data_IF_544799453455
#
_entry.id   IF_544799453455
#
_cell.length_a   1.000
_cell.length_b   1.000
_cell.length_c   1.000
_cell.angle_alpha   90.00
_cell.angle_beta   90.00
_cell.angle_gamma   90.00
#
_symmetry.space_group_name_H-M   'P 1'
#
loop_
_entity.id
_entity.type
_entity.pdbx_description
1 polymer ?
2 non-polymer ?
3 water ?
#
# COMPACT_ATOMS: atom_id res chain seq x y z
N UNK A 1 1.14 -25.78 -5.94
CA UNK A 1 2.15 -25.51 -4.85
C UNK A 1 2.95 -24.21 -5.11
N UNK A 2 3.52 -23.65 -4.04
CA UNK A 2 4.16 -22.32 -4.07
C UNK A 2 5.60 -22.35 -3.58
N UNK A 3 6.52 -21.96 -4.47
CA UNK A 3 7.95 -21.95 -4.21
C UNK A 3 8.45 -20.50 -4.29
N UNK A 4 8.94 -19.95 -3.18
CA UNK A 4 9.42 -18.56 -3.13
C UNK A 4 10.94 -18.53 -3.13
N UNK A 5 11.55 -17.80 -4.06
CA UNK A 5 12.98 -17.49 -3.97
C UNK A 5 13.11 -16.16 -3.21
N UNK A 6 14.12 -16.07 -2.36
CA UNK A 6 14.42 -14.85 -1.60
C UNK A 6 15.92 -14.63 -1.65
N UNK A 7 16.35 -13.38 -1.51
CA UNK A 7 17.76 -13.07 -1.44
C UNK A 7 18.08 -11.65 -1.81
N UNK A 8 19.32 -11.25 -1.55
CA UNK A 8 19.80 -9.95 -1.95
C UNK A 8 19.95 -9.85 -3.47
N UNK A 9 20.09 -8.61 -3.91
CA UNK A 9 20.44 -8.32 -5.30
C UNK A 9 21.79 -8.95 -5.64
N UNK A 10 21.88 -9.59 -6.81
CA UNK A 10 23.09 -10.27 -7.24
C UNK A 10 23.22 -11.73 -6.77
N UNK A 11 22.22 -12.26 -6.05
CA UNK A 11 22.21 -13.67 -5.59
C UNK A 11 21.76 -14.71 -6.63
N UNK A 12 21.41 -14.26 -7.83
CA UNK A 12 21.02 -15.13 -8.92
C UNK A 12 19.59 -15.64 -8.92
N UNK A 13 18.68 -14.97 -8.22
CA UNK A 13 17.29 -15.43 -8.06
C UNK A 13 16.58 -15.55 -9.41
N UNK A 14 16.70 -14.52 -10.24
CA UNK A 14 16.03 -14.53 -11.53
C UNK A 14 16.50 -15.66 -12.41
N UNK A 15 17.81 -15.89 -12.41
CA UNK A 15 18.39 -16.94 -13.23
C UNK A 15 17.97 -18.29 -12.71
N UNK A 16 18.05 -18.50 -11.40
CA UNK A 16 17.67 -19.79 -10.81
C UNK A 16 16.16 -20.04 -10.87
N UNK A 17 15.36 -19.00 -10.72
CA UNK A 17 13.91 -19.14 -10.85
C UNK A 17 13.52 -19.57 -12.27
N UNK A 18 14.18 -18.96 -13.28
CA UNK A 18 13.98 -19.37 -14.67
C UNK A 18 14.42 -20.82 -14.91
N UNK A 19 15.59 -21.20 -14.39
CA UNK A 19 16.05 -22.58 -14.49
C UNK A 19 15.02 -23.54 -13.90
N UNK A 20 14.49 -23.19 -12.74
CA UNK A 20 13.54 -24.08 -12.08
C UNK A 20 12.25 -24.17 -12.90
N UNK A 21 11.81 -23.02 -13.41
CA UNK A 21 10.66 -22.94 -14.31
C UNK A 21 10.80 -23.91 -15.49
N UNK A 22 11.90 -23.83 -16.24
CA UNK A 22 12.10 -24.66 -17.43
C UNK A 22 12.18 -26.16 -17.08
N UNK A 23 12.89 -26.46 -15.99
CA UNK A 23 13.08 -27.84 -15.48
C UNK A 23 11.79 -28.53 -15.04
N UNK A 24 10.92 -27.82 -14.32
CA UNK A 24 9.65 -28.39 -13.85
C UNK A 24 8.64 -28.53 -14.98
N UNK A 25 8.63 -27.54 -15.87
CA UNK A 25 7.86 -27.62 -17.12
C UNK A 25 8.15 -28.92 -17.92
N UNK A 26 9.43 -29.26 -18.06
CA UNK A 26 9.82 -30.44 -18.83
C UNK A 26 9.45 -31.75 -18.09
N UNK A 27 9.42 -31.74 -16.75
CA UNK A 27 8.93 -32.89 -15.98
C UNK A 27 7.40 -32.99 -15.89
N UNK A 28 6.69 -32.05 -16.53
CA UNK A 28 5.24 -32.14 -16.73
C UNK A 28 4.36 -31.43 -15.71
N UNK A 29 4.97 -30.59 -14.86
CA UNK A 29 4.21 -29.71 -13.99
C UNK A 29 3.72 -28.54 -14.84
N UNK A 30 2.56 -28.01 -14.49
CA UNK A 30 2.10 -26.73 -15.02
C UNK A 30 2.69 -25.69 -14.09
N UNK A 31 3.38 -24.70 -14.65
CA UNK A 31 4.14 -23.77 -13.81
C UNK A 31 3.99 -22.31 -14.26
N UNK A 32 3.93 -21.41 -13.28
CA UNK A 32 3.96 -19.97 -13.50
C UNK A 32 5.22 -19.44 -12.85
N UNK A 33 5.70 -18.32 -13.36
CA UNK A 33 6.88 -17.63 -12.83
C UNK A 33 6.47 -16.17 -12.76
N UNK A 34 6.58 -15.57 -11.57
CA UNK A 34 6.30 -14.15 -11.42
C UNK A 34 7.41 -13.49 -10.64
N UNK A 35 7.64 -12.20 -10.91
CA UNK A 35 8.61 -11.40 -10.17
C UNK A 35 7.87 -10.39 -9.28
N UNK A 36 8.52 -10.02 -8.18
CA UNK A 36 7.99 -9.02 -7.26
C UNK A 36 9.00 -7.88 -7.09
N UNK A 37 8.62 -6.62 -7.36
CA UNK A 37 7.26 -6.21 -7.78
C UNK A 37 6.99 -6.49 -9.25
N UNK A 38 5.73 -6.42 -9.65
CA UNK A 38 5.31 -6.75 -11.01
C UNK A 38 4.52 -8.04 -11.07
N UNK A 39 4.59 -8.70 -12.24
CA UNK A 39 3.86 -9.94 -12.50
C UNK A 39 2.42 -9.77 -12.92
N UNK A 40 1.89 -8.54 -12.84
CA UNK A 40 0.59 -8.18 -13.40
C UNK A 40 0.74 -6.82 -14.08
N UNK A 41 -0.27 -6.42 -14.84
CA UNK A 41 -0.22 -5.13 -15.54
C UNK A 41 -0.06 -3.98 -14.53
N UNK A 42 -0.93 -3.95 -13.53
CA UNK A 42 -0.85 -2.94 -12.47
C UNK A 42 0.43 -3.06 -11.65
N UNK A 43 0.83 -4.28 -11.28
CA UNK A 43 2.10 -4.50 -10.60
C UNK A 43 3.29 -3.93 -11.37
N UNK A 44 3.27 -4.06 -12.69
CA UNK A 44 4.41 -3.61 -13.50
C UNK A 44 4.52 -2.09 -13.56
N UNK A 45 3.41 -1.35 -13.60
CA UNK A 45 3.54 0.12 -13.56
C UNK A 45 4.13 0.52 -12.20
N UNK A 46 3.66 -0.14 -11.12
CA UNK A 46 4.17 0.08 -9.78
C UNK A 46 5.66 -0.24 -9.67
N UNK A 47 6.09 -1.31 -10.33
CA UNK A 47 7.52 -1.63 -10.46
C UNK A 47 8.31 -0.47 -11.07
N UNK A 48 7.79 0.14 -12.14
CA UNK A 48 8.43 1.32 -12.79
C UNK A 48 8.54 2.49 -11.80
N UNK A 49 7.46 2.76 -11.06
CA UNK A 49 7.47 3.79 -10.01
C UNK A 49 8.56 3.50 -8.98
N UNK A 50 8.52 2.28 -8.42
CA UNK A 50 9.50 1.86 -7.41
C UNK A 50 10.97 1.96 -7.89
N UNK A 51 11.21 1.66 -9.16
CA UNK A 51 12.56 1.69 -9.74
C UNK A 51 13.07 3.09 -10.09
N UNK A 52 12.17 4.03 -10.41
CA UNK A 52 12.55 5.37 -10.91
C UNK A 52 12.38 6.55 -9.94
N UNK A 53 11.40 6.49 -9.02
CA UNK A 53 11.07 7.61 -8.12
C UNK A 53 11.89 7.61 -6.83
N UNK A 54 12.00 8.77 -6.21
CA UNK A 54 12.64 8.94 -4.91
C UNK A 54 11.55 8.78 -3.85
N UNK A 55 11.39 7.57 -3.33
CA UNK A 55 10.32 7.26 -2.38
C UNK A 55 10.86 7.04 -0.98
N UNK A 56 10.17 7.65 -0.02
CA UNK A 56 10.35 7.30 1.37
C UNK A 56 9.98 5.83 1.59
N UNK A 57 10.57 5.25 2.62
CA UNK A 57 10.43 3.85 2.92
C UNK A 57 8.99 3.38 3.20
N UNK A 58 8.16 4.27 3.72
CA UNK A 58 6.78 3.89 4.06
C UNK A 58 5.93 3.76 2.82
N UNK A 59 6.02 4.76 1.95
CA UNK A 59 5.34 4.71 0.63
C UNK A 59 5.87 3.57 -0.24
N UNK A 60 7.16 3.28 -0.11
CA UNK A 60 7.79 2.22 -0.86
C UNK A 60 7.24 0.86 -0.42
N UNK A 61 7.16 0.66 0.90
CA UNK A 61 6.55 -0.53 1.46
C UNK A 61 5.13 -0.73 0.99
N UNK A 62 4.32 0.33 0.98
CA UNK A 62 2.89 0.18 0.64
C UNK A 62 2.70 -0.17 -0.84
N UNK A 63 3.61 0.31 -1.68
CA UNK A 63 3.59 0.00 -3.10
C UNK A 63 4.05 -1.44 -3.38
N UNK A 64 5.14 -1.88 -2.77
CA UNK A 64 5.52 -3.31 -2.81
C UNK A 64 4.34 -4.17 -2.41
N UNK A 65 3.68 -3.83 -1.30
CA UNK A 65 2.56 -4.63 -0.83
C UNK A 65 1.37 -4.58 -1.79
N UNK A 66 1.11 -3.43 -2.37
CA UNK A 66 0.03 -3.29 -3.38
C UNK A 66 0.28 -4.16 -4.63
N UNK A 67 1.52 -4.18 -5.10
CA UNK A 67 1.90 -5.07 -6.18
C UNK A 67 1.63 -6.53 -5.77
N UNK A 68 2.05 -6.90 -4.56
CA UNK A 68 1.85 -8.26 -4.11
C UNK A 68 0.38 -8.64 -4.05
N UNK A 69 -0.43 -7.76 -3.47
CA UNK A 69 -1.87 -7.95 -3.36
C UNK A 69 -2.51 -8.23 -4.74
N UNK A 70 -2.17 -7.39 -5.72
CA UNK A 70 -2.66 -7.56 -7.09
C UNK A 70 -2.26 -8.93 -7.63
N UNK A 71 -1.01 -9.32 -7.43
CA UNK A 71 -0.52 -10.60 -7.90
C UNK A 71 -1.20 -11.81 -7.22
N UNK A 72 -1.39 -11.70 -5.91
CA UNK A 72 -2.00 -12.77 -5.13
C UNK A 72 -3.44 -13.03 -5.62
N UNK A 73 -4.19 -11.94 -5.83
CA UNK A 73 -5.61 -12.06 -6.16
C UNK A 73 -5.84 -12.34 -7.65
N UNK A 74 -5.08 -11.67 -8.51
CA UNK A 74 -5.24 -11.82 -9.95
C UNK A 74 -4.73 -13.19 -10.46
N UNK A 75 -3.64 -13.70 -9.89
CA UNK A 75 -2.91 -14.82 -10.49
C UNK A 75 -2.54 -15.97 -9.55
N UNK A 76 -1.88 -15.69 -8.42
CA UNK A 76 -1.35 -16.76 -7.59
C UNK A 76 -2.49 -17.66 -7.07
N UNK A 77 -3.47 -17.05 -6.42
CA UNK A 77 -4.57 -17.83 -5.85
C UNK A 77 -5.29 -18.70 -6.92
N UNK A 78 -5.70 -18.12 -8.06
CA UNK A 78 -6.24 -18.99 -9.14
C UNK A 78 -5.28 -20.08 -9.64
N UNK A 79 -4.01 -19.70 -9.91
CA UNK A 79 -2.97 -20.65 -10.31
C UNK A 79 -2.92 -21.83 -9.36
N UNK A 80 -2.75 -21.52 -8.07
CA UNK A 80 -2.69 -22.54 -7.03
C UNK A 80 -3.94 -23.41 -6.99
N UNK A 81 -5.11 -22.78 -7.13
CA UNK A 81 -6.39 -23.52 -7.18
C UNK A 81 -6.36 -24.57 -8.30
N UNK A 82 -5.79 -24.21 -9.45
CA UNK A 82 -5.61 -25.14 -10.57
C UNK A 82 -4.32 -25.98 -10.52
N UNK A 83 -3.74 -26.18 -9.33
CA UNK A 83 -2.55 -27.03 -9.12
C UNK A 83 -1.35 -26.74 -10.02
N UNK A 84 -1.15 -25.45 -10.33
CA UNK A 84 0.08 -25.02 -10.95
C UNK A 84 1.18 -24.96 -9.89
N UNK A 85 2.43 -25.08 -10.33
CA UNK A 85 3.56 -24.76 -9.49
C UNK A 85 3.86 -23.28 -9.70
N UNK A 86 3.72 -22.50 -8.65
CA UNK A 86 3.95 -21.06 -8.73
C UNK A 86 5.33 -20.76 -8.15
N UNK A 87 6.19 -20.17 -8.96
CA UNK A 87 7.54 -19.82 -8.59
C UNK A 87 7.62 -18.30 -8.54
N UNK A 88 8.05 -17.76 -7.40
CA UNK A 88 8.24 -16.33 -7.22
C UNK A 88 9.69 -15.95 -7.12
N UNK A 89 10.07 -14.91 -7.88
CA UNK A 89 11.36 -14.27 -7.78
C UNK A 89 11.09 -13.12 -6.81
N UNK A 90 11.31 -13.40 -5.52
CA UNK A 90 11.12 -12.52 -4.36
C UNK A 90 9.73 -12.67 -3.77
N UNK A 91 9.61 -12.58 -2.44
CA UNK A 91 8.32 -12.68 -1.75
C UNK A 91 8.42 -12.03 -0.36
N UNK A 92 7.70 -12.57 0.62
CA UNK A 92 7.42 -11.87 1.86
C UNK A 92 8.67 -11.67 2.72
N UNK A 93 9.61 -12.62 2.71
CA UNK A 93 10.87 -12.43 3.47
C UNK A 93 11.69 -11.26 2.96
N UNK A 94 11.74 -11.05 1.64
CA UNK A 94 12.49 -9.92 1.10
C UNK A 94 11.94 -8.59 1.62
N UNK A 95 10.62 -8.48 1.71
CA UNK A 95 10.01 -7.25 2.25
C UNK A 95 10.47 -6.98 3.69
N UNK A 96 10.48 -8.00 4.52
CA UNK A 96 10.92 -7.87 5.90
C UNK A 96 12.41 -7.53 5.92
N UNK A 97 13.21 -8.22 5.10
CA UNK A 97 14.65 -7.99 5.10
C UNK A 97 15.04 -6.60 4.60
N UNK A 98 14.38 -6.14 3.53
CA UNK A 98 14.69 -4.84 2.96
C UNK A 98 14.10 -3.69 3.77
N UNK A 99 12.78 -3.69 3.94
CA UNK A 99 12.10 -2.58 4.64
C UNK A 99 12.25 -2.62 6.15
N UNK A 100 12.44 -3.80 6.72
CA UNK A 100 12.57 -3.95 8.17
C UNK A 100 14.02 -3.81 8.59
N UNK A 101 14.80 -4.86 8.37
CA UNK A 101 16.22 -4.86 8.77
C UNK A 101 17.02 -3.80 8.04
N UNK A 102 16.75 -3.58 6.76
CA UNK A 102 17.44 -2.53 6.03
C UNK A 102 17.02 -1.11 6.40
N UNK A 103 15.74 -0.80 6.18
CA UNK A 103 15.26 0.59 6.29
C UNK A 103 14.65 0.98 7.63
N UNK A 104 14.61 0.04 8.58
CA UNK A 104 14.32 0.35 9.98
C UNK A 104 12.86 0.21 10.40
N UNK A 105 11.95 -0.09 9.46
CA UNK A 105 10.51 -0.18 9.80
C UNK A 105 10.23 -1.40 10.68
N UNK A 106 9.10 -1.38 11.39
CA UNK A 106 8.80 -2.42 12.39
C UNK A 106 8.48 -3.75 11.72
N UNK A 107 9.16 -4.81 12.18
CA UNK A 107 9.11 -6.12 11.58
C UNK A 107 7.74 -6.76 11.74
N UNK A 108 7.13 -6.55 12.90
CA UNK A 108 5.83 -7.16 13.19
C UNK A 108 4.72 -6.51 12.34
N UNK A 109 4.84 -5.20 12.15
CA UNK A 109 3.93 -4.48 11.26
C UNK A 109 4.08 -4.99 9.82
N UNK A 110 5.32 -5.16 9.35
CA UNK A 110 5.57 -5.65 7.99
C UNK A 110 4.94 -7.01 7.77
N UNK A 111 5.14 -7.93 8.71
CA UNK A 111 4.52 -9.25 8.69
C UNK A 111 2.99 -9.19 8.63
N UNK A 112 2.39 -8.30 9.40
CA UNK A 112 0.93 -8.13 9.38
C UNK A 112 0.48 -7.62 8.03
N UNK A 113 1.25 -6.71 7.47
CA UNK A 113 0.97 -6.20 6.15
C UNK A 113 1.15 -7.27 5.08
N UNK A 114 2.22 -8.05 5.20
CA UNK A 114 2.43 -9.21 4.35
C UNK A 114 1.21 -10.12 4.39
N UNK A 115 0.74 -10.46 5.58
CA UNK A 115 -0.40 -11.37 5.75
C UNK A 115 -1.67 -10.87 5.07
N UNK A 116 -1.92 -9.57 5.22
CA UNK A 116 -3.00 -8.89 4.54
C UNK A 116 -2.91 -9.03 3.03
N UNK A 117 -1.74 -8.72 2.47
CA UNK A 117 -1.57 -8.73 1.01
C UNK A 117 -1.73 -10.13 0.46
N UNK A 118 -1.31 -11.13 1.24
CA UNK A 118 -1.27 -12.54 0.80
C UNK A 118 -2.55 -13.33 1.09
N UNK A 119 -3.48 -12.76 1.86
CA UNK A 119 -4.66 -13.47 2.37
C UNK A 119 -4.25 -14.76 3.11
N UNK A 120 -3.14 -14.69 3.84
CA UNK A 120 -2.59 -15.85 4.51
C UNK A 120 -1.95 -16.94 3.66
N UNK A 121 -1.80 -16.72 2.36
CA UNK A 121 -1.17 -17.70 1.45
C UNK A 121 0.34 -17.69 1.70
N UNK A 122 0.86 -18.84 2.16
CA UNK A 122 2.28 -19.00 2.52
C UNK A 122 2.93 -19.98 1.55
N UNK A 123 4.25 -19.86 1.32
CA UNK A 123 4.90 -20.81 0.43
C UNK A 123 4.98 -22.23 1.03
N UNK A 124 4.96 -23.24 0.18
CA UNK A 124 5.26 -24.61 0.61
C UNK A 124 6.73 -24.71 1.02
N UNK A 125 7.60 -24.01 0.29
CA UNK A 125 9.04 -23.90 0.62
C UNK A 125 9.56 -22.51 0.20
N UNK A 126 10.46 -21.94 1.00
CA UNK A 126 11.14 -20.69 0.68
C UNK A 126 12.63 -21.01 0.48
N UNK A 127 13.15 -20.71 -0.70
CA UNK A 127 14.58 -20.89 -0.96
C UNK A 127 15.36 -19.58 -0.75
N UNK A 128 16.08 -19.47 0.36
CA UNK A 128 16.98 -18.32 0.57
C UNK A 128 18.30 -18.51 -0.17
N UNK A 129 18.50 -17.72 -1.23
CA UNK A 129 19.76 -17.73 -1.97
C UNK A 129 20.72 -16.83 -1.26
N UNK A 130 21.48 -17.39 -0.32
CA UNK A 130 22.44 -16.65 0.49
C UNK A 130 23.75 -16.50 -0.25
N UNK A 131 24.29 -15.29 -0.19
CA UNK A 131 25.54 -14.97 -0.86
C UNK A 131 26.21 -13.86 -0.08
N UNK A 132 27.57 -13.85 0.02
CA UNK A 132 28.21 -12.69 0.67
C UNK A 132 28.03 -11.42 -0.16
N UNK A 133 27.98 -10.28 0.51
CA UNK A 133 27.65 -9.02 -0.18
C UNK A 133 28.72 -8.69 -1.22
N UNK A 134 29.99 -8.83 -0.87
CA UNK A 134 31.08 -8.49 -1.82
C UNK A 134 31.02 -9.33 -3.09
N UNK A 135 30.62 -10.60 -2.97
CA UNK A 135 30.46 -11.45 -4.15
C UNK A 135 29.19 -11.07 -4.93
N UNK A 136 28.11 -10.77 -4.23
CA UNK A 136 26.92 -10.25 -4.89
C UNK A 136 27.22 -8.97 -5.66
N UNK A 137 27.99 -8.09 -5.04
CA UNK A 137 28.34 -6.81 -5.66
C UNK A 137 29.21 -6.97 -6.88
N UNK A 138 30.17 -7.90 -6.80
CA UNK A 138 31.07 -8.19 -7.91
C UNK A 138 30.30 -8.71 -9.12
N UNK A 139 29.23 -9.48 -8.90
CA UNK A 139 28.40 -9.97 -10.01
C UNK A 139 27.54 -8.90 -10.64
N UNK A 140 26.92 -8.08 -9.80
CA UNK A 140 26.17 -6.92 -10.26
C UNK A 140 27.06 -5.97 -11.04
N UNK A 141 28.26 -5.74 -10.52
CA UNK A 141 29.28 -4.90 -11.19
C UNK A 141 29.49 -5.33 -12.64
N UNK A 142 29.46 -6.64 -12.91
CA UNK A 142 29.56 -7.19 -14.28
C UNK A 142 28.46 -6.73 -15.25
N UNK A 143 27.30 -6.33 -14.72
CA UNK A 143 26.21 -5.71 -15.52
C UNK A 143 26.14 -4.17 -15.34
N UNK A 144 27.21 -3.57 -14.82
CA UNK A 144 27.28 -2.12 -14.54
C UNK A 144 26.23 -1.64 -13.54
N UNK A 145 26.00 -2.44 -12.50
CA UNK A 145 25.05 -2.13 -11.43
C UNK A 145 25.80 -2.05 -10.12
N UNK A 146 25.51 -1.00 -9.37
CA UNK A 146 26.23 -0.68 -8.15
C UNK A 146 25.19 -0.50 -7.05
N UNK A 147 25.21 -1.39 -6.07
CA UNK A 147 24.29 -1.32 -4.93
C UNK A 147 25.12 -1.07 -3.67
N UNK A 148 24.40 -0.79 -2.57
CA UNK A 148 24.99 -0.21 -1.36
C UNK A 148 25.41 -1.28 -0.36
N UNK A 149 26.73 -1.43 -0.21
CA UNK A 149 27.31 -2.46 0.65
C UNK A 149 26.81 -2.39 2.08
N UNK A 150 26.81 -1.18 2.66
CA UNK A 150 26.34 -1.02 4.04
C UNK A 150 24.88 -1.48 4.19
N UNK A 151 24.04 -1.09 3.23
CA UNK A 151 22.62 -1.46 3.23
C UNK A 151 22.48 -2.99 3.10
N UNK A 152 23.17 -3.56 2.11
CA UNK A 152 23.02 -4.97 1.83
C UNK A 152 23.55 -5.92 2.92
N UNK A 153 24.53 -5.47 3.72
CA UNK A 153 25.00 -6.27 4.87
C UNK A 153 23.89 -6.44 5.90
N UNK A 154 23.21 -5.35 6.23
CA UNK A 154 22.06 -5.42 7.15
C UNK A 154 20.96 -6.33 6.58
N UNK A 155 20.72 -6.21 5.27
CA UNK A 155 19.67 -7.00 4.59
C UNK A 155 20.04 -8.49 4.65
N UNK A 156 21.28 -8.81 4.34
CA UNK A 156 21.74 -10.21 4.40
C UNK A 156 21.56 -10.83 5.79
N UNK A 157 21.98 -10.11 6.81
CA UNK A 157 21.76 -10.53 8.22
C UNK A 157 20.29 -10.74 8.53
N UNK A 158 19.43 -9.83 8.03
CA UNK A 158 17.98 -9.98 8.15
C UNK A 158 17.49 -11.31 7.61
N UNK A 159 17.87 -11.61 6.37
CA UNK A 159 17.55 -12.88 5.72
C UNK A 159 17.94 -14.11 6.57
N UNK A 160 19.17 -14.15 7.06
CA UNK A 160 19.65 -15.31 7.83
C UNK A 160 18.95 -15.46 9.19
N UNK A 161 18.65 -14.33 9.82
CA UNK A 161 17.73 -14.32 10.98
C UNK A 161 16.38 -14.96 10.66
N UNK A 162 15.75 -14.48 9.60
CA UNK A 162 14.42 -14.96 9.20
C UNK A 162 14.40 -16.45 8.83
N UNK A 163 15.48 -16.94 8.24
CA UNK A 163 15.57 -18.36 7.89
C UNK A 163 15.59 -19.28 9.14
N UNK A 164 16.15 -18.79 10.25
CA UNK A 164 16.06 -19.47 11.56
C UNK A 164 14.65 -19.39 12.13
N UNK A 165 14.13 -18.17 12.18
CA UNK A 165 12.85 -17.86 12.83
C UNK A 165 11.61 -18.38 12.06
N UNK A 166 11.62 -18.25 10.74
CA UNK A 166 10.44 -18.55 9.92
C UNK A 166 10.41 -20.01 9.51
N UNK A 167 9.24 -20.44 9.05
CA UNK A 167 8.97 -21.84 8.73
C UNK A 167 9.24 -22.16 7.25
N UNK A 168 9.71 -23.39 6.99
CA UNK A 168 9.94 -23.91 5.63
C UNK A 168 10.97 -23.14 4.78
N UNK A 169 11.97 -22.53 5.42
CA UNK A 169 13.03 -21.82 4.71
C UNK A 169 14.27 -22.71 4.62
N UNK A 170 14.75 -22.98 3.41
CA UNK A 170 16.03 -23.63 3.18
C UNK A 170 17.08 -22.60 2.71
N UNK A 171 18.22 -22.54 3.37
CA UNK A 171 19.31 -21.65 2.96
C UNK A 171 20.19 -22.34 1.89
N UNK A 172 20.20 -21.74 0.69
CA UNK A 172 21.01 -22.26 -0.42
C UNK A 172 22.30 -21.45 -0.47
N UNK A 173 23.45 -22.13 -0.58
CA UNK A 173 24.69 -21.43 -0.82
C UNK A 173 24.69 -20.92 -2.26
N UNK A 174 24.35 -19.65 -2.45
CA UNK A 174 24.24 -19.07 -3.78
C UNK A 174 25.56 -18.48 -4.30
N UNK A 175 26.66 -18.58 -3.55
CA UNK A 175 27.98 -18.13 -4.02
C UNK A 175 28.60 -19.08 -5.03
N UNK A 176 28.02 -20.27 -5.21
CA UNK A 176 28.55 -21.26 -6.15
C UNK A 176 28.31 -20.93 -7.60
N UNK A 177 28.71 -21.87 -8.46
CA UNK A 177 28.52 -21.77 -9.91
C UNK A 177 27.06 -22.13 -10.26
N UNK A 178 26.58 -21.60 -11.39
CA UNK A 178 25.19 -21.70 -11.80
C UNK A 178 24.57 -23.10 -11.65
N UNK A 179 25.23 -24.10 -12.24
CA UNK A 179 24.76 -25.49 -12.16
C UNK A 179 24.79 -26.09 -10.78
N UNK A 180 25.86 -25.83 -10.02
CA UNK A 180 25.98 -26.39 -8.66
C UNK A 180 24.91 -25.78 -7.73
N UNK A 181 24.61 -24.50 -7.93
CA UNK A 181 23.56 -23.84 -7.15
C UNK A 181 22.22 -24.45 -7.52
N UNK A 182 22.00 -24.70 -8.81
CA UNK A 182 20.73 -25.29 -9.24
C UNK A 182 20.53 -26.69 -8.63
N UNK A 183 21.59 -27.49 -8.66
CA UNK A 183 21.59 -28.83 -8.06
C UNK A 183 21.23 -28.80 -6.59
N UNK A 184 21.76 -27.83 -5.87
CA UNK A 184 21.48 -27.66 -4.45
C UNK A 184 20.02 -27.29 -4.19
N UNK A 185 19.45 -26.44 -5.05
CA UNK A 185 18.02 -26.11 -5.06
C UNK A 185 17.17 -27.38 -5.26
N UNK A 186 17.53 -28.22 -6.24
CA UNK A 186 16.76 -29.44 -6.54
C UNK A 186 16.71 -30.39 -5.36
N UNK A 187 17.82 -30.52 -4.66
CA UNK A 187 17.88 -31.34 -3.47
C UNK A 187 16.97 -30.79 -2.37
N UNK A 188 16.97 -29.47 -2.17
CA UNK A 188 16.08 -28.86 -1.17
C UNK A 188 14.61 -29.02 -1.51
N UNK A 189 14.28 -29.07 -2.79
CA UNK A 189 12.92 -29.26 -3.27
C UNK A 189 12.46 -30.71 -3.28
N UNK A 190 13.39 -31.65 -3.27
CA UNK A 190 13.01 -33.08 -3.36
C UNK A 190 12.21 -33.55 -2.15
N UNK A 191 12.40 -32.88 -1.01
CA UNK A 191 11.55 -33.09 0.17
C UNK A 191 10.18 -32.40 0.15
N UNK A 192 9.79 -31.83 -0.99
CA UNK A 192 8.39 -31.41 -1.26
C UNK A 192 7.84 -31.81 -2.64
N UNK A 193 8.71 -32.12 -3.61
CA UNK A 193 8.33 -32.41 -5.00
C UNK A 193 8.77 -33.80 -5.47
N UNK A 194 8.53 -34.09 -6.75
CA UNK A 194 9.09 -35.24 -7.49
C UNK A 194 10.37 -35.86 -6.91
N UNK B 1 -1.88 24.16 11.18
CA UNK B 1 -3.00 23.31 11.72
C UNK B 1 -3.62 22.48 10.61
N UNK B 2 -4.31 21.41 11.00
CA UNK B 2 -4.82 20.38 10.09
C UNK B 2 -6.34 20.19 10.19
N UNK B 3 -7.02 20.51 9.09
CA UNK B 3 -8.50 20.45 9.00
C UNK B 3 -8.88 19.42 7.95
N UNK B 4 -9.60 18.38 8.34
CA UNK B 4 -10.01 17.29 7.44
C UNK B 4 -11.51 17.27 7.22
N UNK B 5 -11.89 17.31 5.94
CA UNK B 5 -13.26 17.06 5.52
C UNK B 5 -13.46 15.58 5.20
N UNK B 6 -14.56 15.01 5.68
CA UNK B 6 -14.94 13.61 5.47
C UNK B 6 -16.43 13.51 5.12
N UNK B 7 -16.81 12.47 4.39
CA UNK B 7 -18.21 12.23 4.06
C UNK B 7 -18.39 11.53 2.73
N UNK B 8 -19.61 11.09 2.48
CA UNK B 8 -19.95 10.37 1.25
C UNK B 8 -19.89 11.29 0.02
N UNK B 9 -19.85 10.69 -1.16
CA UNK B 9 -19.93 11.45 -2.41
C UNK B 9 -21.27 12.17 -2.42
N UNK B 10 -21.29 13.41 -2.92
CA UNK B 10 -22.50 14.27 -2.89
C UNK B 10 -22.77 15.07 -1.61
N UNK B 11 -21.85 15.01 -0.65
CA UNK B 11 -21.97 15.78 0.59
C UNK B 11 -21.43 17.20 0.45
N UNK B 12 -20.79 17.51 -0.68
CA UNK B 12 -20.28 18.84 -0.94
C UNK B 12 -18.93 19.12 -0.31
N UNK B 13 -18.10 18.09 -0.14
CA UNK B 13 -16.79 18.21 0.50
C UNK B 13 -15.88 19.20 -0.19
N UNK B 14 -15.73 19.01 -1.51
CA UNK B 14 -14.79 19.82 -2.30
C UNK B 14 -15.18 21.31 -2.32
N UNK B 15 -16.46 21.57 -2.62
CA UNK B 15 -17.04 22.91 -2.60
C UNK B 15 -16.78 23.60 -1.26
N UNK B 16 -17.08 22.92 -0.16
CA UNK B 16 -16.87 23.49 1.18
C UNK B 16 -15.39 23.72 1.48
N UNK B 17 -14.55 22.75 1.15
CA UNK B 17 -13.08 22.89 1.33
C UNK B 17 -12.47 24.06 0.54
N UNK B 18 -12.95 24.29 -0.69
CA UNK B 18 -12.51 25.47 -1.48
C UNK B 18 -12.98 26.77 -0.84
N UNK B 19 -14.23 26.80 -0.41
CA UNK B 19 -14.74 27.93 0.35
C UNK B 19 -13.92 28.18 1.61
N UNK B 20 -13.55 27.12 2.33
CA UNK B 20 -12.76 27.31 3.55
C UNK B 20 -11.36 27.83 3.22
N UNK B 21 -10.75 27.24 2.20
CA UNK B 21 -9.46 27.69 1.64
C UNK B 21 -9.47 29.18 1.26
N UNK B 22 -10.46 29.61 0.49
CA UNK B 22 -10.56 31.03 0.06
C UNK B 22 -10.73 31.95 1.26
N UNK B 23 -11.61 31.54 2.19
CA UNK B 23 -11.95 32.34 3.37
C UNK B 23 -10.74 32.58 4.27
N UNK B 24 -10.05 31.49 4.62
CA UNK B 24 -8.86 31.59 5.49
C UNK B 24 -7.66 32.28 4.83
N UNK B 25 -7.54 32.20 3.50
CA UNK B 25 -6.52 32.97 2.79
C UNK B 25 -6.82 34.48 2.86
N UNK B 26 -8.10 34.86 2.77
CA UNK B 26 -8.55 36.25 2.95
C UNK B 26 -8.21 36.77 4.35
N UNK B 27 -8.53 35.98 5.38
CA UNK B 27 -8.29 36.34 6.78
C UNK B 27 -6.83 36.20 7.25
N UNK B 28 -5.91 35.94 6.32
CA UNK B 28 -4.47 36.07 6.56
C UNK B 28 -3.75 34.83 7.04
N UNK B 29 -4.30 33.64 6.78
CA UNK B 29 -3.56 32.39 6.98
C UNK B 29 -2.88 32.00 5.67
N UNK B 30 -1.77 31.29 5.80
CA UNK B 30 -1.13 30.62 4.67
C UNK B 30 -1.74 29.24 4.67
N UNK B 31 -2.37 28.84 3.57
CA UNK B 31 -3.15 27.61 3.57
C UNK B 31 -2.78 26.69 2.42
N UNK B 32 -2.92 25.39 2.65
CA UNK B 32 -2.84 24.38 1.61
C UNK B 32 -4.17 23.65 1.49
N UNK B 33 -4.53 23.28 0.26
CA UNK B 33 -5.67 22.43 0.00
C UNK B 33 -5.20 21.24 -0.80
N UNK B 34 -5.42 20.03 -0.29
CA UNK B 34 -5.06 18.80 -1.02
C UNK B 34 -6.25 17.85 -1.08
N UNK B 35 -6.28 17.03 -2.11
CA UNK B 35 -7.30 16.00 -2.27
C UNK B 35 -6.64 14.64 -2.09
N UNK B 36 -7.42 13.65 -1.65
CA UNK B 36 -6.95 12.29 -1.51
C UNK B 36 -7.84 11.37 -2.36
N UNK B 37 -7.25 10.49 -3.16
CA UNK B 37 -5.81 10.37 -3.36
C UNK B 37 -5.32 11.52 -4.25
N UNK B 38 -4.01 11.73 -4.34
CA UNK B 38 -3.47 12.85 -5.11
C UNK B 38 -2.66 13.82 -4.28
N UNK B 39 -2.44 15.01 -4.83
CA UNK B 39 -1.72 16.09 -4.14
C UNK B 39 -0.21 16.08 -4.22
N UNK B 40 0.39 14.99 -4.68
CA UNK B 40 1.80 14.92 -5.04
C UNK B 40 1.89 14.37 -6.45
N UNK B 41 3.07 14.46 -7.07
CA UNK B 41 3.30 13.87 -8.39
C UNK B 41 2.97 12.36 -8.39
N UNK B 42 3.61 11.62 -7.49
CA UNK B 42 3.40 10.18 -7.41
C UNK B 42 1.95 9.84 -7.06
N UNK B 43 1.38 10.56 -6.09
CA UNK B 43 -0.02 10.35 -5.67
C UNK B 43 -1.06 10.60 -6.75
N UNK B 44 -0.76 11.47 -7.72
CA UNK B 44 -1.69 11.69 -8.84
C UNK B 44 -1.62 10.53 -9.84
N UNK B 45 -0.44 9.91 -10.00
CA UNK B 45 -0.36 8.76 -10.92
C UNK B 45 -1.11 7.57 -10.31
N UNK B 46 -1.06 7.44 -8.98
CA UNK B 46 -1.82 6.39 -8.26
C UNK B 46 -3.32 6.66 -8.29
N UNK B 47 -3.69 7.95 -8.24
CA UNK B 47 -5.09 8.35 -8.42
C UNK B 47 -5.62 7.90 -9.79
N UNK B 48 -4.83 8.09 -10.84
CA UNK B 48 -5.18 7.64 -12.18
C UNK B 48 -5.48 6.14 -12.17
N UNK B 49 -4.59 5.37 -11.57
CA UNK B 49 -4.73 3.92 -11.45
C UNK B 49 -6.01 3.56 -10.72
N UNK B 50 -6.23 4.20 -9.58
CA UNK B 50 -7.43 3.96 -8.77
C UNK B 50 -8.72 4.31 -9.51
N UNK B 51 -8.69 5.38 -10.32
CA UNK B 51 -9.89 5.84 -11.05
C UNK B 51 -10.22 5.02 -12.30
N UNK B 52 -9.23 4.33 -12.86
CA UNK B 52 -9.41 3.56 -14.10
C UNK B 52 -9.51 2.05 -13.84
N UNK B 53 -8.48 1.46 -13.24
CA UNK B 53 -8.31 -0.01 -13.22
C UNK B 53 -9.34 -0.75 -12.39
N UNK B 54 -9.55 -2.02 -12.72
CA UNK B 54 -10.38 -2.93 -11.93
C UNK B 54 -9.50 -3.43 -10.79
N UNK B 55 -9.83 -3.05 -9.56
CA UNK B 55 -9.00 -3.38 -8.41
C UNK B 55 -9.80 -4.04 -7.31
N UNK B 56 -9.22 -5.09 -6.78
CA UNK B 56 -9.71 -5.67 -5.53
C UNK B 56 -9.60 -4.62 -4.42
N UNK B 57 -10.35 -4.84 -3.35
CA UNK B 57 -10.40 -3.91 -2.23
C UNK B 57 -9.10 -3.79 -1.44
N UNK B 58 -8.30 -4.86 -1.42
CA UNK B 58 -7.04 -4.87 -0.66
C UNK B 58 -5.98 -4.04 -1.37
N UNK B 59 -5.81 -4.28 -2.67
CA UNK B 59 -4.92 -3.50 -3.51
C UNK B 59 -5.32 -2.02 -3.49
N UNK B 60 -6.62 -1.76 -3.49
CA UNK B 60 -7.15 -0.39 -3.50
C UNK B 60 -6.79 0.35 -2.22
N UNK B 61 -7.05 -0.27 -1.06
CA UNK B 61 -6.66 0.27 0.22
C UNK B 61 -5.17 0.59 0.25
N UNK B 62 -4.34 -0.35 -0.22
CA UNK B 62 -2.87 -0.18 -0.16
C UNK B 62 -2.40 0.98 -1.03
N UNK B 63 -3.01 1.14 -2.20
CA UNK B 63 -2.79 2.31 -3.04
C UNK B 63 -3.33 3.63 -2.49
N UNK B 64 -4.51 3.65 -1.89
CA UNK B 64 -4.97 4.85 -1.15
C UNK B 64 -3.95 5.27 -0.09
N UNK B 65 -3.46 4.29 0.68
CA UNK B 65 -2.51 4.57 1.76
C UNK B 65 -1.16 5.04 1.23
N UNK B 66 -0.72 4.50 0.10
CA UNK B 66 0.55 4.94 -0.53
C UNK B 66 0.49 6.38 -0.99
N UNK B 67 -0.60 6.75 -1.64
CA UNK B 67 -0.85 8.16 -1.93
C UNK B 67 -0.76 9.02 -0.66
N UNK B 68 -1.45 8.58 0.41
CA UNK B 68 -1.46 9.33 1.68
C UNK B 68 -0.06 9.46 2.25
N UNK B 69 0.65 8.34 2.31
CA UNK B 69 2.04 8.30 2.76
C UNK B 69 2.89 9.33 2.01
N UNK B 70 2.75 9.39 0.70
CA UNK B 70 3.53 10.35 -0.11
C UNK B 70 3.19 11.79 0.25
N UNK B 71 1.90 12.11 0.22
CA UNK B 71 1.40 13.45 0.57
C UNK B 71 1.79 13.92 1.97
N UNK B 72 1.71 13.00 2.94
CA UNK B 72 2.09 13.30 4.33
C UNK B 72 3.57 13.68 4.43
N UNK B 73 4.42 12.86 3.82
CA UNK B 73 5.86 13.03 3.97
C UNK B 73 6.37 14.19 3.11
N UNK B 74 5.91 14.26 1.87
CA UNK B 74 6.33 15.29 0.93
C UNK B 74 5.81 16.70 1.28
N UNK B 75 4.60 16.82 1.84
CA UNK B 75 3.90 18.12 1.87
C UNK B 75 3.23 18.50 3.18
N UNK B 76 2.40 17.61 3.73
CA UNK B 76 1.63 17.93 4.94
C UNK B 76 2.58 18.25 6.09
N UNK B 77 3.49 17.31 6.39
CA UNK B 77 4.46 17.50 7.48
C UNK B 77 5.29 18.83 7.38
N UNK B 78 5.95 19.10 6.24
CA UNK B 78 6.60 20.41 6.03
C UNK B 78 5.65 21.61 6.16
N UNK B 79 4.49 21.53 5.49
CA UNK B 79 3.47 22.58 5.57
C UNK B 79 3.14 22.91 7.00
N UNK B 80 2.83 21.88 7.80
CA UNK B 80 2.56 22.07 9.21
C UNK B 80 3.74 22.64 10.02
N UNK B 81 4.96 22.26 9.64
CA UNK B 81 6.17 22.76 10.34
C UNK B 81 6.28 24.28 10.23
N UNK B 82 5.91 24.81 9.07
CA UNK B 82 5.82 26.25 8.80
C UNK B 82 4.43 26.85 9.10
N UNK B 83 3.68 26.28 10.03
CA UNK B 83 2.38 26.82 10.45
C UNK B 83 1.41 27.21 9.31
N UNK B 84 1.40 26.43 8.22
CA UNK B 84 0.32 26.54 7.24
C UNK B 84 -0.91 25.83 7.77
N UNK B 85 -2.08 26.27 7.31
CA UNK B 85 -3.34 25.59 7.58
C UNK B 85 -3.53 24.57 6.46
N UNK B 86 -3.53 23.29 6.79
CA UNK B 86 -3.71 22.25 5.77
C UNK B 86 -5.17 21.78 5.80
N UNK B 87 -5.85 21.99 4.69
CA UNK B 87 -7.21 21.52 4.49
C UNK B 87 -7.17 20.30 3.57
N UNK B 88 -7.84 19.23 4.00
CA UNK B 88 -7.89 17.98 3.23
C UNK B 88 -9.32 17.64 2.80
N UNK B 89 -9.48 17.43 1.49
CA UNK B 89 -10.73 16.92 0.92
C UNK B 89 -10.61 15.39 0.94
N UNK B 90 -11.14 14.79 2.01
CA UNK B 90 -11.02 13.34 2.35
C UNK B 90 -9.75 13.02 3.13
N UNK B 91 -9.87 12.15 4.11
CA UNK B 91 -8.72 11.75 4.91
C UNK B 91 -8.99 10.38 5.55
N UNK B 92 -8.48 10.12 6.76
CA UNK B 92 -8.42 8.75 7.31
C UNK B 92 -9.80 8.13 7.62
N UNK B 93 -10.79 8.94 8.02
CA UNK B 93 -12.13 8.41 8.29
C UNK B 93 -12.81 7.88 7.04
N UNK B 94 -12.61 8.55 5.90
CA UNK B 94 -13.12 8.09 4.62
C UNK B 94 -12.57 6.73 4.23
N UNK B 95 -11.29 6.48 4.50
CA UNK B 95 -10.72 5.16 4.24
C UNK B 95 -11.39 4.08 5.10
N UNK B 96 -11.64 4.38 6.37
CA UNK B 96 -12.28 3.43 7.29
C UNK B 96 -13.74 3.17 6.83
N UNK B 97 -14.48 4.25 6.59
CA UNK B 97 -15.89 4.16 6.17
C UNK B 97 -16.05 3.37 4.88
N UNK B 98 -15.24 3.70 3.88
CA UNK B 98 -15.34 3.10 2.57
C UNK B 98 -14.79 1.67 2.53
N UNK B 99 -13.53 1.50 2.94
CA UNK B 99 -12.88 0.18 2.85
C UNK B 99 -13.31 -0.79 3.95
N UNK B 100 -13.52 -0.29 5.16
CA UNK B 100 -13.99 -1.07 6.30
C UNK B 100 -15.50 -1.26 6.28
N UNK B 101 -16.27 -0.24 6.66
CA UNK B 101 -17.74 -0.37 6.70
C UNK B 101 -18.35 -0.68 5.33
N UNK B 102 -17.81 -0.07 4.28
CA UNK B 102 -18.31 -0.33 2.94
C UNK B 102 -17.96 -1.71 2.40
N UNK B 103 -16.68 -1.97 2.16
CA UNK B 103 -16.26 -3.19 1.45
C UNK B 103 -15.89 -4.36 2.36
N UNK B 104 -15.95 -4.15 3.67
CA UNK B 104 -15.82 -5.23 4.61
C UNK B 104 -14.42 -5.60 5.06
N UNK B 105 -13.41 -4.78 4.76
CA UNK B 105 -12.07 -5.03 5.31
C UNK B 105 -12.09 -4.71 6.79
N UNK B 106 -11.05 -5.14 7.51
CA UNK B 106 -11.05 -4.98 8.97
C UNK B 106 -10.80 -3.52 9.35
N UNK B 107 -11.72 -2.95 10.12
CA UNK B 107 -11.65 -1.55 10.56
C UNK B 107 -10.42 -1.26 11.41
N UNK B 108 -10.07 -2.19 12.30
CA UNK B 108 -8.95 -1.99 13.22
C UNK B 108 -7.63 -1.98 12.45
N UNK B 109 -7.53 -2.88 11.46
CA UNK B 109 -6.37 -2.97 10.57
C UNK B 109 -6.21 -1.69 9.76
N UNK B 110 -7.31 -1.17 9.23
CA UNK B 110 -7.27 0.06 8.44
C UNK B 110 -6.79 1.22 9.31
N UNK B 111 -7.33 1.35 10.52
CA UNK B 111 -6.86 2.31 11.51
C UNK B 111 -5.34 2.26 11.68
N UNK B 112 -4.81 1.05 11.87
CA UNK B 112 -3.37 0.88 12.06
C UNK B 112 -2.60 1.26 10.81
N UNK B 113 -3.10 0.86 9.64
CA UNK B 113 -2.50 1.30 8.40
C UNK B 113 -2.50 2.82 8.23
N UNK B 114 -3.61 3.47 8.60
CA UNK B 114 -3.74 4.93 8.55
C UNK B 114 -2.65 5.54 9.41
N UNK B 115 -2.52 5.00 10.62
CA UNK B 115 -1.55 5.45 11.61
C UNK B 115 -0.12 5.43 11.04
N UNK B 116 0.20 4.33 10.37
CA UNK B 116 1.48 4.16 9.69
C UNK B 116 1.70 5.17 8.56
N UNK B 117 0.70 5.36 7.72
CA UNK B 117 0.83 6.27 6.56
C UNK B 117 0.96 7.72 6.99
N UNK B 118 0.30 8.07 8.07
CA UNK B 118 0.29 9.45 8.58
C UNK B 118 1.44 9.78 9.53
N UNK B 119 2.23 8.80 9.97
CA UNK B 119 3.20 8.97 11.08
C UNK B 119 2.51 9.46 12.38
N UNK B 120 1.26 9.02 12.61
CA UNK B 120 0.47 9.51 13.75
C UNK B 120 -0.01 10.97 13.71
N UNK B 121 0.15 11.64 12.58
CA UNK B 121 -0.35 13.03 12.41
C UNK B 121 -1.86 13.02 12.33
N UNK B 122 -2.51 13.63 13.32
CA UNK B 122 -3.98 13.67 13.40
C UNK B 122 -4.51 15.09 13.11
N UNK B 123 -5.71 15.18 12.53
CA UNK B 123 -6.31 16.50 12.36
C UNK B 123 -6.62 17.16 13.69
N UNK B 124 -6.44 18.48 13.75
CA UNK B 124 -6.93 19.29 14.88
C UNK B 124 -8.45 19.20 14.96
N UNK B 125 -9.10 19.21 13.80
CA UNK B 125 -10.55 18.97 13.71
C UNK B 125 -10.91 18.27 12.40
N UNK B 126 -11.90 17.38 12.48
CA UNK B 126 -12.48 16.68 11.36
C UNK B 126 -13.95 17.12 11.17
N UNK B 127 -14.27 17.64 9.99
CA UNK B 127 -15.64 18.00 9.64
C UNK B 127 -16.27 16.85 8.83
N UNK B 128 -17.15 16.10 9.47
CA UNK B 128 -17.96 15.10 8.77
C UNK B 128 -19.17 15.79 8.13
N UNK B 129 -19.17 15.88 6.81
CA UNK B 129 -20.30 16.45 6.07
C UNK B 129 -21.30 15.33 5.84
N UNK B 130 -22.20 15.19 6.80
CA UNK B 130 -23.25 14.16 6.79
C UNK B 130 -24.47 14.60 5.97
N UNK B 131 -25.01 13.67 5.20
CA UNK B 131 -26.13 13.92 4.30
C UNK B 131 -26.85 12.58 4.08
N UNK B 132 -28.17 12.60 3.86
CA UNK B 132 -28.81 11.36 3.45
C UNK B 132 -28.45 10.94 2.04
N UNK B 133 -28.35 9.63 1.82
CA UNK B 133 -27.86 9.08 0.54
C UNK B 133 -28.79 9.48 -0.61
N UNK B 134 -30.10 9.41 -0.38
CA UNK B 134 -31.13 9.88 -1.32
C UNK B 134 -30.78 11.28 -1.83
N UNK B 135 -30.51 12.19 -0.90
CA UNK B 135 -30.21 13.58 -1.23
C UNK B 135 -28.85 13.70 -1.91
N UNK B 136 -27.86 12.95 -1.42
CA UNK B 136 -26.55 12.93 -2.10
C UNK B 136 -26.68 12.42 -3.52
N UNK B 137 -27.46 11.35 -3.69
CA UNK B 137 -27.75 10.80 -5.02
C UNK B 137 -28.49 11.79 -5.91
N UNK B 138 -29.58 12.36 -5.39
CA UNK B 138 -30.32 13.42 -6.10
C UNK B 138 -29.42 14.55 -6.59
N UNK B 139 -28.42 14.90 -5.79
CA UNK B 139 -27.45 15.95 -6.18
C UNK B 139 -26.43 15.45 -7.20
N UNK B 140 -25.93 14.24 -6.97
CA UNK B 140 -25.01 13.61 -7.93
C UNK B 140 -25.69 13.36 -9.28
N UNK B 141 -26.95 12.91 -9.23
CA UNK B 141 -27.76 12.64 -10.43
C UNK B 141 -27.85 13.86 -11.37
N UNK B 142 -27.77 15.07 -10.81
CA UNK B 142 -27.73 16.31 -11.61
C UNK B 142 -26.32 16.80 -11.97
N UNK B 143 -25.33 15.89 -11.95
CA UNK B 143 -24.06 16.09 -12.62
C UNK B 143 -23.73 14.89 -13.54
N UNK B 144 -24.75 14.06 -13.84
CA UNK B 144 -24.59 12.75 -14.49
C UNK B 144 -23.63 11.84 -13.74
N UNK B 145 -23.84 11.74 -12.43
CA UNK B 145 -23.07 10.86 -11.57
C UNK B 145 -24.02 9.93 -10.83
N UNK B 146 -23.69 8.64 -10.84
CA UNK B 146 -24.54 7.60 -10.26
C UNK B 146 -23.68 6.71 -9.36
N UNK B 147 -24.08 6.62 -8.08
CA UNK B 147 -23.41 5.78 -7.10
C UNK B 147 -24.39 4.82 -6.42
N UNK B 148 -23.83 3.80 -5.81
CA UNK B 148 -24.58 2.69 -5.29
C UNK B 148 -25.18 3.03 -3.92
N UNK B 149 -26.51 3.14 -3.90
CA UNK B 149 -27.23 3.43 -2.67
C UNK B 149 -26.99 2.41 -1.59
N UNK B 150 -26.96 1.14 -1.97
CA UNK B 150 -26.72 0.08 -0.99
C UNK B 150 -25.36 0.33 -0.35
N UNK B 151 -24.36 0.54 -1.19
CA UNK B 151 -22.99 0.77 -0.73
C UNK B 151 -22.95 2.01 0.16
N UNK B 152 -23.39 3.13 -0.39
CA UNK B 152 -23.34 4.40 0.34
C UNK B 152 -24.12 4.44 1.64
N UNK B 153 -25.19 3.63 1.77
CA UNK B 153 -25.93 3.57 3.03
C UNK B 153 -25.06 2.98 4.12
N UNK B 154 -24.35 1.90 3.80
CA UNK B 154 -23.39 1.31 4.74
C UNK B 154 -22.30 2.30 5.14
N UNK B 155 -21.77 3.02 4.14
CA UNK B 155 -20.67 3.98 4.35
C UNK B 155 -21.07 5.18 5.22
N UNK B 156 -22.29 5.69 5.02
CA UNK B 156 -22.85 6.71 5.90
C UNK B 156 -22.92 6.23 7.37
N UNK B 157 -23.51 5.06 7.60
CA UNK B 157 -23.56 4.47 8.95
C UNK B 157 -22.17 4.38 9.56
N UNK B 158 -21.22 3.84 8.79
CA UNK B 158 -19.80 3.85 9.18
C UNK B 158 -19.26 5.21 9.58
N UNK B 159 -19.47 6.24 8.75
CA UNK B 159 -19.05 7.60 9.10
C UNK B 159 -19.62 8.06 10.46
N UNK B 160 -20.93 7.84 10.66
CA UNK B 160 -21.60 8.24 11.92
C UNK B 160 -21.13 7.44 13.13
N UNK B 161 -20.96 6.13 12.95
CA UNK B 161 -20.27 5.30 13.95
C UNK B 161 -18.96 5.92 14.41
N UNK B 162 -18.09 6.22 13.45
CA UNK B 162 -16.76 6.78 13.71
C UNK B 162 -16.81 8.14 14.40
N UNK B 163 -17.81 8.96 14.09
CA UNK B 163 -17.97 10.26 14.76
C UNK B 163 -18.22 10.15 16.27
N UNK B 164 -18.93 9.09 16.68
CA UNK B 164 -19.23 8.81 18.09
C UNK B 164 -18.01 8.33 18.89
N UNK B 165 -17.15 7.52 18.27
CA UNK B 165 -15.98 6.95 18.95
C UNK B 165 -14.68 7.74 18.76
N UNK B 166 -14.49 8.37 17.59
CA UNK B 166 -13.24 9.07 17.29
C UNK B 166 -13.24 10.47 17.87
N UNK B 167 -12.04 11.01 18.05
CA UNK B 167 -11.83 12.31 18.68
C UNK B 167 -11.81 13.43 17.66
N UNK B 168 -12.38 14.59 18.05
CA UNK B 168 -12.40 15.81 17.23
C UNK B 168 -13.15 15.71 15.90
N UNK B 169 -14.29 15.04 15.91
CA UNK B 169 -15.16 14.90 14.74
C UNK B 169 -16.47 15.64 15.01
N UNK B 170 -16.69 16.76 14.32
CA UNK B 170 -17.96 17.46 14.38
C UNK B 170 -18.83 17.04 13.19
N UNK B 171 -20.05 16.60 13.49
CA UNK B 171 -21.00 16.20 12.47
C UNK B 171 -21.75 17.44 11.99
N UNK B 172 -21.53 17.79 10.72
CA UNK B 172 -22.13 18.95 10.08
C UNK B 172 -23.31 18.46 9.23
N UNK B 173 -24.49 19.03 9.49
CA UNK B 173 -25.67 18.72 8.68
C UNK B 173 -25.46 19.29 7.28
N UNK B 174 -24.93 18.45 6.39
CA UNK B 174 -24.57 18.89 5.03
C UNK B 174 -25.74 18.82 4.06
N UNK B 175 -26.93 18.47 4.54
CA UNK B 175 -28.16 18.55 3.72
C UNK B 175 -28.57 19.99 3.34
N UNK B 176 -28.08 21.01 4.06
CA UNK B 176 -28.46 22.40 3.80
C UNK B 176 -27.90 22.99 2.52
N UNK B 177 -28.26 24.24 2.25
CA UNK B 177 -27.66 25.02 1.14
C UNK B 177 -26.22 25.43 1.46
N UNK B 178 -25.52 25.84 0.41
CA UNK B 178 -24.08 26.06 0.43
C UNK B 178 -23.63 27.01 1.53
N UNK B 179 -24.33 28.14 1.64
CA UNK B 179 -23.97 29.16 2.60
C UNK B 179 -24.34 28.77 4.03
N UNK B 180 -25.46 28.08 4.24
CA UNK B 180 -25.79 27.64 5.60
C UNK B 180 -24.92 26.47 6.08
N UNK B 181 -24.44 25.64 5.16
CA UNK B 181 -23.47 24.59 5.51
C UNK B 181 -22.12 25.24 5.87
N UNK B 182 -21.66 26.20 5.08
CA UNK B 182 -20.40 26.90 5.36
C UNK B 182 -20.42 27.67 6.70
N UNK B 183 -21.57 28.25 7.02
CA UNK B 183 -21.77 28.91 8.32
C UNK B 183 -21.63 27.93 9.48
N UNK B 184 -22.19 26.73 9.32
CA UNK B 184 -22.07 25.65 10.30
C UNK B 184 -20.60 25.18 10.51
N UNK B 185 -19.86 25.03 9.41
CA UNK B 185 -18.43 24.69 9.44
C UNK B 185 -17.64 25.78 10.17
N UNK B 186 -17.91 27.04 9.88
CA UNK B 186 -17.24 28.13 10.60
C UNK B 186 -17.52 28.08 12.10
N UNK B 187 -18.78 27.85 12.49
CA UNK B 187 -19.11 27.65 13.91
C UNK B 187 -18.23 26.57 14.49
N UNK B 188 -18.25 25.39 13.88
CA UNK B 188 -17.41 24.25 14.30
C UNK B 188 -15.91 24.58 14.40
N UNK B 189 -15.40 25.41 13.50
CA UNK B 189 -13.99 25.85 13.52
C UNK B 189 -13.63 26.97 14.51
N UNK B 190 -14.62 27.64 15.12
CA UNK B 190 -14.34 28.75 16.06
C UNK B 190 -13.61 28.23 17.30
N UNK B 191 -14.02 27.06 17.77
CA UNK B 191 -13.33 26.35 18.85
C UNK B 191 -11.92 25.83 18.56
N UNK B 192 -11.35 26.13 17.38
CA UNK B 192 -9.91 25.96 17.12
C UNK B 192 -9.22 27.12 16.36
N UNK B 193 -9.92 28.20 16.04
CA UNK B 193 -9.32 29.32 15.27
C UNK B 193 -10.11 30.62 15.45
X LIG C 1 20.10 -13.03 -11.80
X LIG C 1 20.54 -11.60 -11.56
X LIG C 1 19.69 -10.91 -10.48
X LIG C 1 19.82 -11.61 -9.15
X LIG C 1 20.20 -9.49 -10.36
X LIG C 1 19.34 -8.68 -9.42
X LIG C 1 20.67 -13.64 -12.70
X LIG C 1 19.20 -13.54 -11.11
X LIG C 1 18.81 -11.95 -8.48
X LIG C 1 20.97 -11.79 -8.74
X LIG C 1 18.68 -7.74 -9.90
X LIG C 1 19.33 -8.98 -8.20
X LIG C 1 18.31 -10.94 -10.89
X LIG D 1 -18.57 19.13 -4.23
X LIG D 1 -18.09 18.04 -5.17
X LIG D 1 -18.38 16.67 -4.57
X LIG D 1 -19.86 16.60 -4.25
X LIG D 1 -18.00 15.58 -5.57
X LIG D 1 -18.04 14.18 -4.98
X LIG D 1 -19.56 19.83 -4.55
X LIG D 1 -17.98 19.30 -3.15
X LIG D 1 -20.67 16.80 -5.19
X LIG D 1 -20.21 16.37 -3.07
X LIG D 1 -18.84 13.90 -4.05
X LIG D 1 -17.26 13.31 -5.43
X LIG D 1 -17.61 16.52 -3.36
#
# INVERSE_FOLDING_TARGET
>A
MLIAFEGIDGSGKTTQAKKLYEYLKQKGYFVSLYREPGGTKVGEVLREILLTEELDERTELLLFEASRSKLIEEKIIPDLKRDKVVILDRFVLSTIAYQGYGKGLDVEFIKNLNEFATRGVKPDITLLLDIPVDIALRRLKEKNRFENKEFLEKVRKGFLELAKEEENVVVIDASGEEEEVFKEILRALSGVLRV
>B
MLIAFEGIDGSGKTTQAKKLYEYLKQKGYFVSLYREPGGTKVGEVLREILLTEELDERTELLLFEASRSKLIEEKIIPDLKRDKVVILDRFVLSTIAYQGYGKGLDVEFIKNLNEFATRGVKPDITLLLDIPVDIALRRLKEKNRFENKEFLEKVRKGFLELAKEEENVVVIDASGEEEEVFKEILRALSGVLRV
>C hetero
1 FLC CAC CA CB CBC CG CGC OA1 OA2 OB1 OB2 OG1 OG2 OHB
>D hetero
1 FLC CAC CA CB CBC CG CGC OA1 OA2 OB1 OB2 OG1 OG2 OHB
#
